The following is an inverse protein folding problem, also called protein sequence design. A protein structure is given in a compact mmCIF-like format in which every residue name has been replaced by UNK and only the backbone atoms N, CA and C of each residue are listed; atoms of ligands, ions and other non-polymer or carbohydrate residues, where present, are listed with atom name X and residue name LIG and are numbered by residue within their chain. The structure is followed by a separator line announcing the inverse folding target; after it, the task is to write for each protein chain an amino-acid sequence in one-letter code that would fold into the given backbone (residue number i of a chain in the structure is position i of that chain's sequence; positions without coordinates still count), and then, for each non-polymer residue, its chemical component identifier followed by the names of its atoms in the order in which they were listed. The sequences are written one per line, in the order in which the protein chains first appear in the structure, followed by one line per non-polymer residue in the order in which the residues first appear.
data_IF_102190685044
#
_entry.id   IF_102190685044
#
_cell.length_a   1.000
_cell.length_b   1.000
_cell.length_c   1.000
_cell.angle_alpha   90.00
_cell.angle_beta   90.00
_cell.angle_gamma   90.00
#
_symmetry.space_group_name_H-M   'P 1'
#
loop_
_entity.id
_entity.type
_entity.pdbx_description
1 polymer ?
#
# COMPACT_ATOMS: atom_id res chain seq x y z
N UNK A 1 0.40 14.25 12.55
CA UNK A 1 0.36 15.89 12.67
C UNK A 1 0.24 16.13 11.06
N UNK A 2 -1.31 16.62 11.77
CA UNK A 2 -2.06 16.81 10.39
C UNK A 2 -1.36 18.59 9.28
N UNK A 3 -1.73 18.48 8.48
CA UNK A 3 -1.19 19.70 7.57
C UNK A 3 -1.86 20.96 8.12
N UNK A 4 -2.65 21.05 8.91
CA UNK A 4 -3.94 22.33 9.39
C UNK A 4 -2.42 23.02 10.25
N UNK A 5 -1.32 22.40 10.77
CA UNK A 5 -0.66 23.34 11.97
C UNK A 5 0.63 23.87 11.19
N UNK A 6 0.68 23.56 10.01
CA UNK A 6 2.56 23.95 9.98
C UNK A 6 2.39 25.50 9.60
N UNK A 7 1.51 26.08 8.78
CA UNK A 7 1.26 27.74 8.58
C UNK A 7 0.53 28.41 10.10
N UNK A 8 0.28 27.89 10.70
CA UNK A 8 -0.80 28.39 11.78
C UNK A 8 0.16 29.90 12.91
N UNK A 9 1.49 29.37 12.63
CA UNK A 9 2.07 30.12 13.21
C UNK A 9 2.67 31.65 12.46
N UNK A 10 3.18 31.29 11.13
CA UNK A 10 2.78 32.42 10.26
C UNK A 10 1.66 32.93 9.75
N UNK A 11 0.87 32.78 9.55
CA UNK A 11 -0.64 33.30 9.38
C UNK A 11 -0.63 33.93 10.68
N UNK A 12 -0.80 33.59 12.01
CA UNK A 12 -1.07 34.42 13.58
C UNK A 12 0.02 35.54 13.42
N UNK A 13 1.41 35.33 13.01
CA UNK A 13 2.45 36.31 13.53
C UNK A 13 2.04 37.45 12.17
N UNK A 14 1.19 36.99 10.85
CA UNK A 14 0.48 38.44 10.26
C UNK A 14 -0.31 38.81 10.31
N UNK A 15 -1.23 38.15 11.47
CA UNK A 15 -2.29 38.92 11.85
C UNK A 15 -2.65 39.84 13.11
N UNK A 16 -1.78 39.44 13.86
CA UNK A 16 -1.62 40.17 15.23
C UNK A 16 -0.51 40.60 15.45
N UNK A 17 0.68 41.07 14.34
CA UNK A 17 2.06 41.64 14.26
C UNK A 17 2.23 42.09 15.76
N UNK A 18 2.95 40.76 16.50
CA UNK A 18 3.28 41.25 17.70
C UNK A 18 4.86 42.13 17.50
N UNK A 19 4.43 42.55 18.98
CA UNK A 19 5.93 43.01 19.13
C UNK A 19 6.91 42.19 20.35
N UNK A 20 6.27 41.77 21.05
CA UNK A 20 6.59 40.70 21.82
C UNK A 20 6.02 39.23 21.84
N UNK A 21 7.36 38.14 21.85
CA UNK A 21 6.61 36.76 21.69
C UNK A 21 7.28 35.93 22.57
N UNK A 22 6.67 35.08 23.08
CA UNK A 22 7.54 34.61 24.20
C UNK A 22 7.10 33.13 24.23
N UNK A 23 8.23 32.39 24.01
CA UNK A 23 8.21 30.91 23.43
C UNK A 23 8.55 29.65 24.42
N UNK A 24 7.40 29.31 24.90
CA UNK A 24 7.44 27.91 26.26
C UNK A 24 7.67 27.19 25.93
N UNK A 25 8.12 26.81 24.77
CA UNK A 25 9.13 25.47 24.41
C UNK A 25 9.55 25.91 23.15
N UNK A 26 10.80 25.81 23.29
CA UNK A 26 11.64 26.18 21.91
C UNK A 26 12.09 25.40 20.98
N UNK A 27 11.00 25.43 19.99
CA UNK A 27 12.06 24.71 18.47
C UNK A 27 12.29 25.16 17.60
N UNK A 28 12.87 24.75 16.40
CA UNK A 28 14.57 25.51 15.72
C UNK A 28 13.42 25.54 14.83
N UNK A 29 12.65 24.77 14.42
CA UNK A 29 11.67 25.50 12.94
C UNK A 29 10.43 26.87 13.44
N UNK A 30 10.25 26.73 14.74
CA UNK A 30 9.15 27.79 15.24
C UNK A 30 10.12 29.05 15.36
N UNK A 31 11.56 29.33 15.60
CA UNK A 31 12.61 29.93 15.48
C UNK A 31 12.66 30.83 14.70
N UNK A 32 13.09 29.94 13.22
CA UNK A 32 13.38 29.95 12.07
C UNK A 32 12.13 30.73 11.02
N UNK A 33 10.80 30.70 11.67
CA UNK A 33 9.90 31.19 10.78
C UNK A 33 9.28 32.76 11.34
N UNK A 34 9.60 32.91 12.61
CA UNK A 34 10.18 33.99 13.57
C UNK A 34 10.93 34.96 12.73
N UNK A 35 12.59 34.18 12.53
CA UNK A 35 12.89 35.31 11.51
C UNK A 35 12.94 35.65 10.25
N UNK A 36 12.31 34.58 9.66
CA UNK A 36 11.85 34.75 8.33
C UNK A 36 10.84 36.36 8.33
N UNK A 37 9.64 35.99 9.16
CA UNK A 37 8.79 37.08 9.65
C UNK A 37 9.63 38.38 10.04
N UNK A 38 10.55 38.60 11.00
CA UNK A 38 11.18 39.82 10.82
C UNK A 38 12.21 40.44 9.87
N UNK A 39 12.65 38.90 8.51
CA UNK A 39 13.23 39.39 7.64
C UNK A 39 12.00 40.40 6.81
N UNK A 40 10.93 39.67 6.83
CA UNK A 40 10.38 40.44 5.76
C UNK A 40 9.04 41.81 5.90
N UNK A 41 9.26 41.99 7.65
CA UNK A 41 8.90 43.11 8.56
C UNK A 41 10.05 43.92 9.17
N UNK A 42 10.79 44.68 8.47
CA UNK A 42 11.96 45.16 8.90
C UNK A 42 11.70 45.87 9.89
N UNK A 43 11.01 47.07 9.83
CA UNK A 43 10.11 47.87 10.48
C UNK A 43 9.25 47.97 11.79
N UNK A 44 9.31 46.46 12.25
CA UNK A 44 9.05 46.04 13.43
C UNK A 44 9.86 45.92 14.76
N UNK A 45 9.82 46.67 16.04
CA UNK A 45 10.56 45.51 16.76
C UNK A 45 9.98 44.56 17.07
N UNK A 46 10.89 43.39 17.06
CA UNK A 46 10.59 41.92 17.53
C UNK A 46 10.95 42.01 18.81
N UNK A 47 10.42 41.40 20.41
CA UNK A 47 11.47 41.17 20.95
C UNK A 47 11.09 39.80 21.46
N UNK A 48 11.57 38.33 21.40
CA UNK A 48 11.57 37.40 21.60
C UNK A 48 12.20 36.43 22.73
N UNK A 49 11.68 36.36 23.84
CA UNK A 49 11.87 35.39 25.07
C UNK A 49 11.49 34.09 25.26
N UNK A 50 12.55 33.36 25.35
CA UNK A 50 12.87 31.72 24.71
C UNK A 50 13.24 31.05 26.32
N UNK A 51 11.69 30.78 27.11
CA UNK A 51 12.01 30.06 27.79
C UNK A 51 12.18 28.97 27.96
N UNK A 52 13.38 28.27 28.66
CA UNK A 52 14.12 26.81 28.76
C UNK A 52 14.94 26.71 30.27
N UNK A 53 14.51 25.73 31.11
CA UNK A 53 15.27 25.01 31.58
C UNK A 53 16.14 24.42 31.62
N UNK A 54 17.25 24.51 32.14
CA UNK A 54 18.92 24.72 32.76
C UNK A 54 19.23 23.22 32.83
N UNK A 55 19.95 22.15 32.13
CA UNK A 55 20.64 21.00 32.81
C UNK A 55 19.39 20.27 32.03
N UNK A 56 18.23 20.14 31.22
CA UNK A 56 16.94 19.89 31.37
C UNK A 56 17.30 18.72 30.04
N UNK A 57 16.09 18.18 29.58
CA UNK A 57 15.63 17.01 28.38
C UNK A 57 15.84 17.98 27.17
N UNK A 58 15.06 19.28 27.99
CA UNK A 58 14.32 19.88 26.50
C UNK A 58 15.57 20.69 26.17
N UNK A 59 16.68 21.39 27.08
CA UNK A 59 17.61 21.98 26.69
C UNK A 59 18.77 21.04 25.31
N UNK A 60 18.85 19.98 25.88
CA UNK A 60 19.84 18.79 25.46
C UNK A 60 19.33 19.01 23.63
N UNK A 61 17.89 18.68 24.20
CA UNK A 61 17.05 18.26 22.56
C UNK A 61 17.27 19.17 21.88
N UNK A 62 17.42 20.56 22.43
CA UNK A 62 17.29 22.02 21.36
C UNK A 62 18.43 21.53 21.00
N UNK A 63 19.28 21.81 21.57
CA UNK A 63 21.29 21.88 21.02
C UNK A 63 21.49 20.44 19.86
N UNK A 64 21.14 19.53 20.47
CA UNK A 64 21.20 18.35 19.84
C UNK A 64 20.52 18.69 18.23
N UNK A 65 19.55 19.30 18.30
CA UNK A 65 19.13 19.56 16.83
C UNK A 65 20.03 20.31 16.24
N UNK A 66 20.00 21.63 16.63
CA UNK A 66 21.09 22.71 16.31
C UNK A 66 21.92 22.19 15.54
N UNK A 67 22.92 20.77 16.86
CA UNK A 67 24.28 20.72 16.29
C UNK A 67 24.14 19.62 14.95
N UNK A 68 22.64 18.85 14.98
CA UNK A 68 22.85 17.56 13.65
C UNK A 68 22.48 18.98 12.39
N UNK A 69 21.83 19.90 12.62
CA UNK A 69 21.47 20.54 11.32
C UNK A 69 22.85 21.22 11.09
N UNK A 70 24.18 21.83 11.48
CA UNK A 70 25.14 22.20 11.56
C UNK A 70 26.00 21.17 10.79
N UNK A 71 25.84 19.74 11.45
CA UNK A 71 26.84 18.48 10.97
C UNK A 71 26.33 18.34 9.69
N UNK A 72 24.95 18.51 9.66
CA UNK A 72 24.17 17.77 8.39
C UNK A 72 24.74 18.41 6.74
N UNK A 73 24.82 20.38 7.43
CA UNK A 73 24.99 21.26 5.90
C UNK A 73 26.34 21.08 6.16
N UNK A 74 27.70 21.04 7.36
CA UNK A 74 28.90 20.57 6.70
C UNK A 74 28.78 19.20 6.01
N UNK A 75 27.84 18.44 6.08
CA UNK A 75 28.53 17.39 5.39
C UNK A 75 27.99 17.09 4.03
N UNK A 76 27.08 17.54 3.35
CA UNK A 76 26.69 18.07 2.11
C UNK A 76 27.39 18.89 1.71
N UNK A 77 27.88 20.21 2.36
CA UNK A 77 28.53 20.86 1.34
C UNK A 77 29.96 20.28 0.73
N UNK A 78 30.47 19.18 1.97
CA UNK A 78 31.54 18.18 1.71
C UNK A 78 31.29 17.48 0.62
N UNK A 79 30.13 16.66 0.92
CA UNK A 79 30.03 15.85 0.18
C UNK A 79 29.96 16.78 -1.50
N UNK A 80 28.76 17.78 -1.55
CA UNK A 80 29.20 18.72 -2.68
C UNK A 80 30.47 19.13 -3.44
N UNK A 81 31.30 19.40 -2.83
CA UNK A 81 32.81 19.92 -3.04
C UNK A 81 33.91 18.40 -3.68
N UNK A 82 33.15 17.40 -3.23
CA UNK A 82 33.74 16.07 -3.72
C UNK A 82 33.51 15.57 -5.27
N UNK A 83 31.98 16.08 -5.44
CA UNK A 83 31.34 15.20 -6.48
C UNK A 83 32.33 15.44 -7.61
N UNK A 84 32.54 14.04 -8.15
CA UNK A 84 33.25 14.44 -9.81
C UNK A 84 32.44 14.26 -11.06
N UNK A 85 31.06 14.00 -10.62
CA UNK A 85 30.20 14.06 -11.79
C UNK A 85 28.66 14.85 -11.51
N UNK A 86 28.97 16.05 -12.16
CA UNK A 86 27.82 16.81 -11.90
C UNK A 86 26.58 16.06 -12.01
N UNK A 87 25.68 16.56 -10.84
CA UNK A 87 24.24 16.06 -11.09
C UNK A 87 23.32 16.43 -12.21
N UNK A 88 23.37 15.75 -13.32
CA UNK A 88 22.75 15.56 -14.32
C UNK A 88 21.43 14.04 -13.89
N UNK A 89 20.28 14.88 -14.22
CA UNK A 89 19.29 13.85 -13.80
C UNK A 89 19.05 13.22 -15.59
N UNK A 90 19.71 11.47 -15.82
CA UNK A 90 19.53 10.89 -16.55
C UNK A 90 18.17 10.49 -16.99
N UNK A 91 17.68 11.57 -17.68
CA UNK A 91 16.38 10.87 -18.08
C UNK A 91 16.09 9.96 -19.32
N UNK A 92 17.56 9.61 -19.36
CA UNK A 92 17.44 8.97 -20.94
C UNK A 92 17.02 7.57 -20.84
N UNK A 93 15.80 6.91 -21.71
CA UNK A 93 15.21 5.95 -21.49
C UNK A 93 16.34 5.22 -22.32
N UNK A 94 16.50 3.47 -21.73
CA UNK A 94 17.15 2.63 -22.53
C UNK A 94 16.17 2.62 -23.83
N UNK A 95 17.34 1.86 -25.00
CA UNK A 95 16.19 1.18 -26.13
C UNK A 95 16.02 -0.43 -26.03
N UNK A 96 14.65 -1.05 -25.50
CA UNK A 96 14.40 -2.39 -25.25
C UNK A 96 15.22 -3.18 -26.56
N UNK A 97 15.85 -4.57 -26.04
CA UNK A 97 16.08 -5.05 -27.03
C UNK A 97 15.05 -5.41 -28.04
N UNK A 98 15.38 -5.60 -29.09
CA UNK A 98 14.52 -6.56 -29.76
C UNK A 98 15.53 -7.24 -30.83
N UNK A 99 15.29 -8.53 -30.77
CA UNK A 99 15.87 -9.68 -31.32
C UNK A 99 15.17 -9.25 -33.07
N UNK A 100 16.21 -8.98 -33.64
CA UNK A 100 15.83 -8.56 -35.26
C UNK A 100 15.74 -9.96 -35.54
N UNK A 101 14.31 -10.81 -36.09
CA UNK A 101 14.58 -11.74 -36.58
C UNK A 101 14.99 -11.24 -38.15
N UNK A 102 15.50 -12.64 -38.84
CA UNK A 102 16.17 -12.23 -40.46
C UNK A 102 15.21 -12.47 -41.19
N UNK A 103 14.10 -11.38 -41.44
CA UNK A 103 13.66 -11.52 -42.43
C UNK A 103 13.65 -12.08 -44.03
N UNK A 104 13.13 -13.65 -44.04
CA UNK A 104 13.02 -14.17 -45.19
C UNK A 104 12.65 -12.92 -45.95
N UNK A 105 12.86 -13.01 -47.30
CA UNK A 105 12.55 -12.16 -48.19
C UNK A 105 11.27 -12.24 -49.11
N UNK A 106 10.75 -12.46 -48.30
CA UNK A 106 8.95 -12.03 -48.80
C UNK A 106 8.20 -11.01 -48.52
N UNK A 107 7.58 -10.38 -49.20
CA UNK A 107 7.24 -8.74 -48.84
C UNK A 107 5.82 -8.92 -48.37
N UNK A 108 5.30 -9.20 -47.50
CA UNK A 108 4.28 -9.21 -46.33
C UNK A 108 4.44 -7.76 -45.40
N UNK A 109 4.01 -6.67 -45.17
CA UNK A 109 4.32 -5.60 -44.76
C UNK A 109 4.23 -5.95 -43.40
N UNK A 110 5.20 -5.41 -42.97
CA UNK A 110 6.13 -5.17 -41.18
C UNK A 110 4.87 -4.47 -40.42
N UNK A 111 4.49 -5.48 -39.74
CA UNK A 111 3.50 -4.69 -38.50
C UNK A 111 4.27 -3.47 -38.37
N UNK A 112 3.32 -2.61 -37.85
CA UNK A 112 3.57 -1.04 -37.75
C UNK A 112 5.01 -1.48 -36.37
N UNK A 113 6.39 -1.12 -36.78
CA UNK A 113 7.80 -1.11 -35.91
C UNK A 113 7.81 -0.17 -34.49
N UNK A 114 6.57 1.10 -34.64
CA UNK A 114 7.16 1.83 -33.78
C UNK A 114 6.36 2.03 -32.61
N UNK A 115 5.78 0.75 -31.95
CA UNK A 115 5.39 1.18 -30.60
C UNK A 115 6.39 0.31 -29.54
N UNK A 116 6.18 0.82 -28.61
CA UNK A 116 7.30 0.42 -27.10
C UNK A 116 6.20 -0.64 -26.52
N UNK A 117 7.08 -1.85 -25.74
CA UNK A 117 6.46 -2.71 -25.67
C UNK A 117 5.75 -2.40 -24.27
N UNK A 118 4.83 -2.66 -23.77
CA UNK A 118 3.62 -2.28 -22.73
C UNK A 118 3.32 -3.19 -21.47
N UNK A 119 3.66 -3.12 -20.24
CA UNK A 119 3.79 -4.14 -19.28
C UNK A 119 2.46 -2.98 -18.59
N UNK A 120 1.56 -4.26 -18.25
CA UNK A 120 0.65 -3.37 -16.89
C UNK A 120 0.71 -3.74 -15.76
N UNK A 121 0.60 -2.83 -15.14
CA UNK A 121 0.85 -3.18 -13.60
C UNK A 121 -0.47 -2.23 -12.20
N UNK A 122 0.25 -3.29 -11.79
CA UNK A 122 -0.99 -2.33 -10.47
C UNK A 122 -0.78 -1.17 -9.81
N UNK A 123 -1.75 -0.50 -9.57
CA UNK A 123 -1.70 0.91 -9.06
C UNK A 123 -0.96 0.66 -7.81
N UNK A 124 -1.49 -0.47 -7.08
CA UNK A 124 -1.08 -0.11 -5.85
C UNK A 124 0.84 -0.46 -5.42
N UNK A 125 1.34 -1.14 -6.84
CA UNK A 125 2.63 -2.09 -6.82
C UNK A 125 4.01 -0.62 -7.59
N UNK A 126 2.84 0.45 -7.47
CA UNK A 126 3.75 1.88 -7.61
C UNK A 126 4.37 2.10 -6.82
N UNK A 127 4.20 1.72 -5.15
CA UNK A 127 5.36 2.13 -4.45
C UNK A 127 6.27 1.39 -4.21
N UNK A 128 6.93 0.62 -5.30
CA UNK A 128 8.04 -0.12 -5.28
C UNK A 128 8.91 0.20 -6.16
N UNK A 129 9.60 -0.33 -6.28
CA UNK A 129 11.02 0.34 -6.77
C UNK A 129 10.90 0.02 -8.71
N UNK A 130 10.16 -1.37 -9.19
CA UNK A 130 10.24 -2.15 -10.02
C UNK A 130 9.79 -1.18 -11.29
N UNK A 131 8.53 -0.79 -11.25
CA UNK A 131 8.21 0.17 -12.38
C UNK A 131 8.78 1.28 -12.64
N UNK A 132 9.64 1.87 -11.87
CA UNK A 132 10.57 3.10 -12.02
C UNK A 132 11.42 2.31 -13.32
N UNK A 133 12.10 1.17 -13.13
CA UNK A 133 13.54 0.42 -13.66
C UNK A 133 12.87 0.23 -14.81
N UNK A 134 11.39 -0.41 -15.06
CA UNK A 134 10.73 -0.92 -15.84
C UNK A 134 10.61 0.60 -16.90
N UNK A 135 10.47 1.53 -16.73
CA UNK A 135 10.26 2.73 -17.43
C UNK A 135 11.30 3.44 -17.77
N UNK A 136 12.63 3.23 -17.01
CA UNK A 136 13.84 3.62 -17.35
C UNK A 136 14.58 2.18 -18.47
N UNK A 137 14.27 1.32 -18.72
CA UNK A 137 14.60 0.25 -19.60
C UNK A 137 14.10 0.46 -20.54
N UNK A 138 12.77 1.52 -20.64
CA UNK A 138 11.63 1.63 -22.51
C UNK A 138 10.99 0.95 -22.38
N UNK A 139 9.98 -0.04 -21.19
CA UNK A 139 9.02 -0.29 -21.34
C UNK A 139 8.01 1.29 -21.50
N UNK A 140 6.80 1.02 -21.76
CA UNK A 140 5.84 1.43 -21.72
C UNK A 140 5.07 1.23 -20.68
N UNK A 141 4.93 1.43 -19.43
CA UNK A 141 4.16 0.94 -18.04
C UNK A 141 2.70 1.50 -18.03
N UNK A 142 1.86 0.98 -18.21
CA UNK A 142 0.31 1.33 -18.02
C UNK A 142 -0.15 0.94 -16.93
N UNK A 143 -0.50 1.76 -16.15
CA UNK A 143 -1.04 1.66 -14.36
C UNK A 143 -2.96 1.67 -14.93
N UNK A 144 -2.83 0.12 -13.68
CA UNK A 144 -4.68 -0.32 -14.25
C UNK A 144 -5.10 -0.61 -12.56
N UNK A 145 -5.86 -0.86 -12.34
CA UNK A 145 -6.43 -1.42 -11.16
C UNK A 145 -6.84 -2.94 -11.18
N UNK A 146 -5.59 -3.88 -11.30
CA UNK A 146 -5.98 -5.46 -11.59
C UNK A 146 -6.19 -6.19 -10.05
N UNK A 147 -7.63 -6.37 -10.15
CA UNK A 147 -8.19 -7.85 -9.12
C UNK A 147 -6.95 -9.01 -9.23
N UNK A 148 -6.25 -9.45 -10.04
CA UNK A 148 -5.83 -10.85 -10.24
C UNK A 148 -4.29 -10.29 -10.73
N UNK A 149 -2.87 -10.20 -9.88
CA UNK A 149 -1.57 -10.23 -9.80
C UNK A 149 -1.29 -8.81 -9.81
N UNK A 150 -0.01 -8.31 -9.66
CA UNK A 150 0.33 -7.21 -9.86
C UNK A 150 1.06 -6.87 -11.25
N UNK A 151 1.55 -7.36 -12.01
CA UNK A 151 2.27 -7.39 -13.18
C UNK A 151 1.82 -8.49 -14.44
N UNK A 152 0.94 -7.54 -15.34
CA UNK A 152 0.88 -8.26 -16.69
C UNK A 152 1.54 -8.22 -17.63
N UNK A 153 2.31 -9.46 -17.97
CA UNK A 153 3.48 -9.04 -19.31
C UNK A 153 2.73 -9.22 -20.62
N UNK A 154 1.79 -9.99 -20.57
CA UNK A 154 1.50 -10.86 -22.05
C UNK A 154 0.24 -10.87 -21.62
N UNK A 155 -1.41 -11.41 -22.11
CA UNK A 155 -2.08 -11.44 -22.20
C UNK A 155 -2.20 -12.92 -21.30
N UNK A 156 -0.94 -13.91 -21.96
CA UNK A 156 -0.72 -15.49 -21.36
C UNK A 156 -0.02 -15.36 -19.83
N UNK A 157 0.42 -14.30 -19.54
CA UNK A 157 1.83 -13.90 -18.49
C UNK A 157 1.40 -13.01 -17.52
N UNK A 158 1.08 -13.63 -16.21
CA UNK A 158 0.99 -12.83 -15.35
C UNK A 158 2.01 -12.92 -14.44
N UNK A 159 2.42 -12.25 -13.14
CA UNK A 159 3.38 -12.01 -12.34
C UNK A 159 2.61 -11.58 -11.15
N UNK A 160 3.07 -12.36 -10.33
CA UNK A 160 2.70 -12.09 -8.53
C UNK A 160 3.94 -11.40 -7.89
N UNK A 161 4.36 -9.99 -7.58
CA UNK A 161 5.63 -10.21 -6.94
C UNK A 161 5.72 -9.99 -5.46
N UNK A 162 6.40 -10.21 -4.65
CA UNK A 162 6.13 -10.65 -3.13
C UNK A 162 7.86 -10.21 -2.78
N UNK A 163 7.80 -9.34 -1.76
CA UNK A 163 8.70 -8.88 -1.11
C UNK A 163 9.21 -10.23 -0.02
N UNK A 164 10.45 -10.46 0.18
CA UNK A 164 10.63 -11.54 1.46
C UNK A 164 9.86 -11.81 2.39
N UNK A 165 10.00 -10.75 3.38
CA UNK A 165 9.07 -10.80 4.57
C UNK A 165 7.54 -10.81 4.22
N UNK A 166 7.12 -9.98 3.31
CA UNK A 166 5.79 -10.16 2.66
C UNK A 166 5.38 -11.61 2.34
N UNK A 167 5.83 -12.10 1.99
CA UNK A 167 5.95 -13.31 1.42
C UNK A 167 5.83 -14.58 2.89
N UNK A 168 6.59 -14.49 4.06
CA UNK A 168 6.71 -15.61 5.30
C UNK A 168 5.34 -15.38 5.56
N UNK A 169 4.99 -13.64 5.59
CA UNK A 169 3.41 -13.45 6.28
C UNK A 169 2.20 -13.83 5.71
N UNK A 170 2.57 -13.84 4.20
CA UNK A 170 0.98 -14.63 2.92
C UNK A 170 1.27 -15.93 3.52
N UNK A 171 2.55 -16.41 3.81
CA UNK A 171 2.09 -17.67 3.82
C UNK A 171 1.65 -18.00 4.88
N UNK A 172 1.81 -17.83 5.96
CA UNK A 172 0.88 -17.84 7.55
C UNK A 172 -0.01 -17.58 7.42
N UNK A 173 -0.67 -16.55 6.82
CA UNK A 173 -1.99 -15.94 7.01
C UNK A 173 -2.90 -17.04 5.37
N UNK A 174 -2.18 -17.50 4.83
CA UNK A 174 -2.62 -18.64 3.96
C UNK A 174 -2.84 -17.68 2.44
N UNK A 175 -3.09 -16.28 1.99
CA UNK A 175 -3.23 -15.34 1.49
C UNK A 175 -2.79 -15.72 -0.13
N UNK A 176 -1.31 -15.79 0.19
CA UNK A 176 -0.61 -16.13 -1.15
C UNK A 176 -1.48 -17.88 -1.75
N UNK A 177 -1.58 -18.67 -1.17
CA UNK A 177 -2.50 -19.70 -1.98
C UNK A 177 -3.75 -19.47 -2.49
N UNK A 178 -4.69 -18.39 -1.97
CA UNK A 178 -5.64 -17.87 -2.56
C UNK A 178 -5.04 -16.89 -3.78
N UNK A 179 -4.41 -16.47 -3.72
CA UNK A 179 -3.52 -15.32 -4.82
C UNK A 179 -3.07 -16.38 -6.17
N UNK A 180 -2.23 -17.31 -6.17
CA UNK A 180 -1.35 -18.11 -6.61
C UNK A 180 -2.71 -18.80 -7.41
N UNK A 181 -4.18 -19.48 -6.60
CA UNK A 181 -5.13 -20.40 -7.32
C UNK A 181 -5.70 -19.19 -8.00
N UNK A 182 -6.21 -17.89 -8.15
CA UNK A 182 -6.57 -17.13 -8.86
C UNK A 182 -5.81 -16.94 -9.83
N UNK A 183 -4.67 -16.65 -9.99
CA UNK A 183 -3.74 -16.38 -10.94
C UNK A 183 -3.93 -17.33 -12.22
N UNK A 184 -3.50 -19.10 -11.67
CA UNK A 184 -3.97 -19.96 -12.25
C UNK A 184 -5.40 -20.32 -13.24
N UNK A 185 -6.43 -19.94 -12.72
CA UNK A 185 -7.50 -20.01 -13.54
C UNK A 185 -7.53 -18.63 -14.62
N UNK A 186 -6.85 -17.64 -14.71
CA UNK A 186 -6.75 -17.05 -15.99
C UNK A 186 -5.84 -16.93 -16.45
N UNK A 187 -4.72 -16.97 -16.13
CA UNK A 187 -3.36 -17.01 -17.07
C UNK A 187 -2.93 -18.38 -16.54
N UNK A 188 -2.33 -18.40 -18.35
CA UNK A 188 -1.62 -19.99 -18.81
C UNK A 188 -0.23 -20.43 -17.81
N UNK A 189 0.83 -18.44 -17.65
CA UNK A 189 1.89 -19.19 -16.99
C UNK A 189 1.23 -17.57 -16.10
N UNK A 190 0.96 -18.09 -14.72
CA UNK A 190 1.15 -17.49 -13.72
C UNK A 190 2.64 -17.50 -12.72
N UNK A 191 3.57 -16.62 -12.56
CA UNK A 191 4.50 -16.48 -11.93
C UNK A 191 4.73 -15.83 -10.64
N UNK A 192 5.26 -16.64 -9.53
CA UNK A 192 5.24 -15.80 -8.03
C UNK A 192 6.83 -15.04 -8.34
N UNK A 193 7.08 -13.96 -8.80
CA UNK A 193 8.84 -13.46 -8.20
C UNK A 193 8.42 -12.73 -6.67
N UNK A 194 9.39 -13.70 -6.44
CA UNK A 194 9.91 -13.18 -4.80
C UNK A 194 11.25 -12.30 -4.88
N UNK A 195 11.08 -11.20 -4.79
CA UNK A 195 12.51 -10.11 -4.66
C UNK A 195 12.92 -9.74 -3.47
N UNK A 196 13.86 -10.00 -3.61
CA UNK A 196 14.87 -9.42 -2.10
C UNK A 196 15.23 -7.90 -2.35
N UNK A 197 14.60 -6.90 -1.48
CA UNK A 197 14.40 -5.45 -1.24
C UNK A 197 15.85 -5.03 -0.46
N UNK A 198 16.41 -6.47 -0.09
CA UNK A 198 18.44 -6.24 0.47
C UNK A 198 18.69 -5.60 -0.57
N UNK A 199 19.54 -4.13 -0.77
CA UNK A 199 20.80 -3.86 -0.91
C UNK A 199 21.34 -4.61 -0.35
N UNK A 200 23.03 -5.31 -0.63
CA UNK A 200 23.65 -5.78 -0.06
C UNK A 200 23.97 -5.43 1.37
N UNK A 201 23.53 -5.08 2.51
CA UNK A 201 24.37 -4.12 3.45
C UNK A 201 24.21 -5.41 4.32
N UNK A 202 26.00 -5.85 3.95
CA UNK A 202 26.17 -7.09 5.30
C UNK A 202 25.88 -6.30 6.75
N UNK A 203 24.75 -6.97 7.46
CA UNK A 203 24.96 -7.53 8.52
C UNK A 203 23.74 -8.14 9.04
N UNK A 204 23.08 -9.01 8.35
CA UNK A 204 21.91 -9.94 8.98
C UNK A 204 22.36 -10.69 10.37
N UNK A 205 22.43 -10.39 11.42
CA UNK A 205 22.46 -10.83 12.74
C UNK A 205 20.97 -11.54 13.16
N UNK A 206 20.95 -12.81 12.50
CA UNK A 206 19.80 -13.94 12.31
C UNK A 206 19.41 -13.98 11.19
N UNK A 207 19.85 -14.51 10.40
CA UNK A 207 19.25 -14.66 8.78
C UNK A 207 17.81 -14.44 8.72
N UNK A 208 17.61 -13.61 7.29
CA UNK A 208 16.09 -13.29 6.88
C UNK A 208 15.07 -14.80 6.79
N UNK A 209 14.17 -14.41 6.51
CA UNK A 209 12.92 -15.08 6.86
C UNK A 209 13.13 -16.97 6.26
N UNK A 210 14.11 -16.97 5.42
CA UNK A 210 14.79 -18.24 4.68
C UNK A 210 15.80 -18.81 4.78
N UNK A 211 16.43 -17.80 5.57
CA UNK A 211 18.17 -18.15 6.31
C UNK A 211 18.09 -18.46 8.04
N UNK A 212 19.06 -19.34 7.61
CA UNK A 212 19.48 -19.92 9.48
C UNK A 212 18.32 -21.52 9.52
N UNK A 213 19.34 -22.19 10.09
CA UNK A 213 19.22 -23.67 10.45
C UNK A 213 18.26 -24.00 11.80
N UNK A 214 18.13 -23.13 12.34
CA UNK A 214 17.40 -23.16 13.73
C UNK A 214 15.98 -22.55 14.33
N UNK A 215 15.31 -21.48 13.62
CA UNK A 215 14.09 -21.11 14.16
C UNK A 215 13.18 -22.02 14.01
N UNK A 216 11.91 -22.11 14.80
CA UNK A 216 11.05 -23.25 14.78
C UNK A 216 10.23 -22.51 13.43
N UNK A 217 10.16 -20.88 13.40
CA UNK A 217 9.50 -20.05 12.60
C UNK A 217 10.27 -20.75 10.96
N UNK A 218 11.30 -20.15 10.66
CA UNK A 218 11.97 -20.55 9.55
C UNK A 218 11.53 -21.71 9.20
N UNK A 219 11.95 -22.85 9.68
CA UNK A 219 11.11 -24.48 9.31
C UNK A 219 9.74 -24.20 9.02
N UNK A 220 9.06 -23.71 9.72
CA UNK A 220 7.33 -23.72 9.42
C UNK A 220 7.39 -22.66 7.99
N UNK A 221 7.38 -21.68 7.54
CA UNK A 221 7.84 -20.76 6.46
C UNK A 221 7.83 -21.84 5.60
N UNK A 222 9.49 -22.52 5.54
CA UNK A 222 9.79 -23.24 4.71
C UNK A 222 8.76 -24.54 3.82
N UNK A 223 8.29 -25.18 5.21
CA UNK A 223 7.47 -26.12 5.04
C UNK A 223 5.65 -25.88 4.03
N UNK A 224 5.60 -24.77 4.73
CA UNK A 224 4.52 -23.83 3.63
C UNK A 224 4.78 -23.43 2.31
N UNK A 225 6.02 -23.10 2.66
CA UNK A 225 6.28 -22.51 0.89
C UNK A 225 6.55 -24.19 0.29
N UNK A 226 6.98 -25.30 0.90
CA UNK A 226 7.01 -26.18 -0.12
C UNK A 226 5.50 -26.81 -0.55
N UNK A 227 4.59 -26.72 0.50
CA UNK A 227 3.18 -26.82 0.36
C UNK A 227 2.51 -25.74 -0.64
N UNK A 228 3.31 -24.65 -0.84
CA UNK A 228 2.74 -24.26 -1.92
C UNK A 228 2.82 -24.97 -3.02
N UNK A 229 4.29 -25.34 -3.45
CA UNK A 229 4.48 -25.33 -4.49
C UNK A 229 4.01 -27.12 -5.24
N UNK A 230 3.96 -28.09 -3.99
CA UNK A 230 3.09 -29.19 -4.07
C UNK A 230 1.44 -28.90 -4.06
N UNK A 231 0.81 -28.31 -4.03
CA UNK A 231 -0.50 -27.71 -3.93
C UNK A 231 -0.76 -26.95 -5.15
N UNK A 232 0.29 -26.48 -6.09
CA UNK A 232 0.25 -25.46 -7.36
C UNK A 232 1.50 -25.46 -8.61
N UNK A 233 1.49 -26.90 -8.55
CA UNK A 233 2.37 -27.56 -9.62
C UNK A 233 2.31 -26.56 -10.82
N UNK A 234 1.47 -26.04 -11.43
CA UNK A 234 1.59 -24.68 -12.49
C UNK A 234 2.54 -23.83 -12.31
N UNK A 235 2.25 -23.38 -10.65
CA UNK A 235 3.17 -22.19 -10.89
C UNK A 235 4.50 -21.95 -10.91
N UNK A 236 5.38 -21.01 -11.51
CA UNK A 236 6.90 -20.99 -11.25
C UNK A 236 6.88 -19.95 -10.55
N UNK A 237 8.45 -20.55 -9.98
CA UNK A 237 8.90 -19.47 -9.03
C UNK A 237 10.05 -18.91 -9.43
N UNK A 238 9.93 -17.72 -9.36
CA UNK A 238 11.34 -16.76 -9.64
C UNK A 238 11.87 -15.85 -8.67
N UNK A 239 13.60 -15.83 -8.30
CA UNK A 239 14.07 -15.40 -7.26
C UNK A 239 14.92 -14.11 -7.63
N UNK A 240 14.83 -13.12 -7.68
CA UNK A 240 15.56 -11.97 -7.51
C UNK A 240 16.09 -11.28 -6.31
N UNK A 241 17.42 -11.01 -6.57
CA UNK A 241 18.07 -10.20 -5.83
C UNK A 241 17.81 -8.42 -5.69
N UNK A 242 17.63 -8.19 -7.15
CA UNK A 242 17.11 -6.34 -7.35
C UNK A 242 16.25 -6.71 -8.05
N UNK A 243 15.67 -5.11 -7.97
CA UNK A 243 14.86 -4.90 -9.09
C UNK A 243 15.22 -4.92 -10.70
N UNK A 244 16.56 -4.60 -10.41
CA UNK A 244 16.86 -4.31 -12.05
C UNK A 244 16.99 -5.53 -12.99
N UNK A 245 17.51 -6.67 -11.87
CA UNK A 245 17.54 -8.66 -12.07
C UNK A 245 15.91 -8.83 -12.67
N UNK A 246 14.89 -8.12 -11.62
CA UNK A 246 13.69 -8.77 -12.17
C UNK A 246 13.22 -8.06 -13.58
N UNK A 247 13.42 -6.61 -13.67
CA UNK A 247 13.32 -6.12 -15.11
C UNK A 247 13.84 -6.95 -16.32
N UNK A 248 15.15 -7.46 -15.96
CA UNK A 248 15.95 -8.56 -17.00
C UNK A 248 14.80 -9.86 -17.26
N UNK A 249 14.51 -10.30 -16.48
CA UNK A 249 13.71 -11.26 -15.95
C UNK A 249 12.43 -10.98 -17.25
N UNK A 250 11.58 -9.91 -16.64
CA UNK A 250 10.71 -9.43 -17.48
C UNK A 250 10.67 -9.17 -18.95
N UNK A 251 12.16 -8.64 -19.64
CA UNK A 251 12.29 -8.39 -20.67
C UNK A 251 12.32 -9.79 -21.65
N UNK A 252 13.00 -10.96 -20.94
CA UNK A 252 13.34 -12.10 -21.06
C UNK A 252 12.04 -13.26 -21.22
N UNK A 253 11.00 -12.75 -20.80
CA UNK A 253 10.00 -13.75 -20.41
C UNK A 253 8.62 -12.69 -21.81
N UNK A 254 8.89 -11.79 -21.75
CA UNK A 254 8.15 -10.66 -22.75
C UNK A 254 8.66 -11.16 -24.24
N UNK A 255 9.95 -11.69 -24.50
CA UNK A 255 10.73 -11.87 -25.65
C UNK A 255 9.13 -12.49 -26.87
N UNK A 256 9.31 -12.18 -27.85
CA UNK A 256 8.39 -12.91 -28.76
C UNK A 256 7.28 -13.11 -28.28
N UNK A 257 6.25 -12.40 -27.64
CA UNK A 257 5.24 -12.48 -26.60
C UNK A 257 3.84 -11.46 -27.56
N UNK A 258 3.01 -11.68 -27.60
CA UNK A 258 2.12 -10.54 -27.96
C UNK A 258 1.81 -9.50 -26.44
N UNK A 259 1.60 -8.38 -26.69
CA UNK A 259 1.48 -7.46 -25.90
C UNK A 259 0.59 -7.64 -25.34
N UNK A 260 0.18 -6.95 -23.66
CA UNK A 260 -1.29 -7.43 -23.51
C UNK A 260 -2.16 -6.50 -23.66
N UNK A 261 -3.61 -6.63 -23.32
CA UNK A 261 -4.53 -5.61 -23.22
C UNK A 261 -5.35 -5.14 -21.55
N UNK A 262 -5.34 -3.90 -21.48
CA UNK A 262 -5.35 -3.39 -20.36
C UNK A 262 -6.92 -3.80 -20.10
N UNK A 263 -7.81 -3.28 -20.97
CA UNK A 263 -9.46 -3.84 -20.76
C UNK A 263 -9.96 -5.10 -20.71
N UNK A 264 -9.24 -6.00 -21.16
CA UNK A 264 -9.27 -7.42 -20.79
C UNK A 264 -8.52 -8.17 -19.22
N UNK A 265 -7.76 -7.38 -18.99
CA UNK A 265 -7.08 -7.69 -17.13
C UNK A 265 -8.02 -6.88 -16.16
N UNK A 266 -8.66 -5.89 -16.56
CA UNK A 266 -9.39 -5.49 -15.91
C UNK A 266 -10.74 -6.16 -15.79
N UNK A 267 -11.02 -6.61 -16.48
CA UNK A 267 -12.43 -7.51 -16.68
C UNK A 267 -12.37 -8.96 -15.89
N UNK A 268 -11.26 -9.28 -15.84
CA UNK A 268 -11.03 -10.68 -14.97
C UNK A 268 -11.30 -10.16 -13.32
N UNK A 269 -12.23 -10.67 -13.18
CA UNK A 269 -12.76 -10.62 -11.72
C UNK A 269 -12.02 -11.73 -10.67
N UNK A 270 -11.54 -10.90 -9.37
CA UNK A 270 -11.67 -12.53 -8.35
C UNK A 270 -12.81 -13.38 -8.10
N UNK A 271 -13.20 -14.55 -8.60
CA UNK A 271 -14.18 -15.17 -7.80
C UNK A 271 -14.11 -15.27 -6.05
N UNK A 272 -15.52 -14.10 -5.57
CA UNK A 272 -15.59 -14.60 -4.35
C UNK A 272 -16.44 -16.10 -4.30
N UNK A 273 -16.33 -17.09 -4.17
CA UNK A 273 -17.15 -18.08 -3.83
C UNK A 273 -18.81 -18.05 -4.27
N UNK A 274 -19.16 -18.73 -5.17
CA UNK A 274 -20.70 -19.23 -5.36
C UNK A 274 -21.60 -18.65 -4.05
N UNK A 275 -22.08 -17.00 -4.49
CA UNK A 275 -23.05 -16.90 -4.23
C UNK A 275 -24.06 -17.41 -5.43
N UNK A 276 -24.82 -18.95 -5.12
CA UNK A 276 -25.73 -19.21 -6.28
C UNK A 276 -26.82 -18.04 -6.28
N UNK A 277 -26.89 -17.67 -7.94
CA UNK A 277 -27.66 -17.23 -8.72
C UNK A 277 -29.07 -17.36 -8.48
N UNK A 278 -29.67 -17.28 -7.75
CA UNK A 278 -31.31 -16.82 -7.14
C UNK A 278 -31.29 -16.24 -8.97
N UNK A 279 -32.22 -17.55 -9.80
CA UNK A 279 -32.96 -16.85 -10.81
C UNK A 279 -34.05 -15.99 -10.44
N UNK A 280 -34.26 -14.29 -10.48
CA UNK A 280 -35.71 -13.77 -10.48
C UNK A 280 -35.66 -12.81 -10.80
N UNK A 281 -36.55 -13.17 -12.02
CA UNK A 281 -36.54 -12.39 -13.47
C UNK A 281 -36.60 -10.77 -13.18
N UNK A 282 -36.56 -10.36 -14.53
CA UNK A 282 -36.30 -8.73 -14.96
C UNK A 282 -38.22 -8.26 -14.74
N UNK A 283 -38.28 -7.21 -14.12
CA UNK A 283 -39.37 -6.89 -14.40
C UNK A 283 -38.59 -5.01 -14.43
N UNK A 284 -38.76 -4.49 -15.09
CA UNK A 284 -38.85 -3.13 -15.14
C UNK A 284 -40.60 -2.36 -14.88
N UNK A 285 -40.05 -1.95 -13.33
CA UNK A 285 -41.34 -1.10 -13.64
C UNK A 285 -40.98 0.79 -13.13
N UNK A 286 -41.61 1.44 -13.91
CA UNK A 286 -41.25 2.69 -13.55
C UNK A 286 -41.87 3.04 -12.58
N UNK A 287 -41.57 3.58 -11.18
CA UNK A 287 -41.96 4.41 -10.58
C UNK A 287 -40.70 5.57 -9.97
N UNK A 288 -41.32 6.63 -10.33
CA UNK A 288 -41.06 8.02 -9.64
C UNK A 288 -40.99 8.16 -8.17
N UNK A 289 -40.51 7.74 -7.01
CA UNK A 289 -40.44 8.52 -6.03
C UNK A 289 -38.79 8.96 -5.58
N UNK A 290 -38.71 9.94 -5.10
CA UNK A 290 -37.45 10.15 -3.90
C UNK A 290 -37.70 9.77 -2.85
N UNK A 291 -36.72 8.62 -2.70
CA UNK A 291 -35.81 8.82 -1.38
C UNK A 291 -34.73 7.44 -1.90
N UNK A 292 -33.21 8.56 -2.29
CA UNK A 292 -32.33 7.02 -2.17
C UNK A 292 -32.24 6.15 -0.94
N UNK A 293 -31.85 4.81 -0.84
CA UNK A 293 -31.90 4.07 0.08
C UNK A 293 -30.49 4.38 0.51
N UNK A 294 -30.35 4.40 2.03
CA UNK A 294 -29.32 5.14 2.57
C UNK A 294 -28.30 3.74 2.85
N UNK A 295 -27.29 3.98 1.74
CA UNK A 295 -26.23 2.80 1.52
C UNK A 295 -25.41 3.31 3.18
N UNK A 296 -25.04 1.94 4.02
CA UNK A 296 -24.02 2.34 5.02
C UNK A 296 -22.37 1.88 4.77
N UNK A 297 -21.52 2.75 5.53
CA UNK A 297 -20.49 3.00 5.11
C UNK A 297 -19.85 0.94 4.44
N UNK A 298 -19.46 1.02 3.93
CA UNK A 298 -18.39 -0.37 3.43
C UNK A 298 -17.29 -1.01 4.28
N UNK A 299 -16.97 0.13 4.67
CA UNK A 299 -16.14 -0.24 5.95
C UNK A 299 -16.27 -0.43 7.06
N UNK A 300 -17.43 0.27 7.44
CA UNK A 300 -18.32 -0.30 9.03
C UNK A 300 -18.81 -1.43 8.61
N UNK A 301 -18.95 -1.95 7.55
CA UNK A 301 -20.13 -3.30 7.32
C UNK A 301 -18.97 -4.16 7.19
N UNK A 302 -17.64 -4.50 6.80
CA UNK A 302 -16.07 -4.83 6.77
C UNK A 302 -16.04 -5.32 8.10
N UNK A 303 -15.63 -4.35 8.73
CA UNK A 303 -15.46 -4.33 9.97
C UNK A 303 -15.88 -4.65 11.36
N UNK A 304 -17.32 -4.82 11.17
CA UNK A 304 -18.45 -5.05 12.10
C UNK A 304 -18.79 -6.55 11.90
N UNK A 305 -18.76 -7.11 10.67
CA UNK A 305 -19.10 -8.36 9.90
C UNK A 305 -18.06 -9.27 9.79
N UNK A 306 -17.05 -8.96 10.29
CA UNK A 306 -15.71 -9.94 10.74
C UNK A 306 -15.40 -9.92 12.99
N UNK A 307 -15.93 -8.64 13.13
CA UNK A 307 -15.42 -8.54 14.63
C UNK A 307 -16.94 -9.08 15.43
N UNK A 308 -18.02 -8.36 15.14
CA UNK A 308 -18.89 -8.96 15.45
C UNK A 308 -19.40 -10.81 16.13
N UNK A 309 -19.71 -10.86 16.89
CA UNK A 309 -19.73 -12.63 17.25
C UNK A 309 -21.14 -13.04 16.53
N UNK A 310 -20.90 -13.98 15.38
CA UNK A 310 -21.73 -14.90 14.59
C UNK A 310 -22.73 -13.52 13.61
N UNK A 311 -22.27 -12.59 13.25
CA UNK A 311 -23.05 -11.48 12.48
C UNK A 311 -22.06 -11.96 11.24
N UNK A 312 -22.66 -12.40 10.06
CA UNK A 312 -22.27 -12.09 8.91
C UNK A 312 -22.34 -10.48 8.12
N UNK A 313 -21.84 -9.91 6.89
CA UNK A 313 -22.09 -8.65 6.45
C UNK A 313 -23.39 -8.45 6.09
N UNK A 314 -23.97 -9.53 5.93
CA UNK A 314 -25.50 -9.41 5.69
C UNK A 314 -26.58 -8.70 6.94
N UNK A 315 -25.95 -9.59 8.12
CA UNK A 315 -26.88 -9.36 8.86
C UNK A 315 -26.43 -8.25 9.90
N UNK A 316 -25.33 -7.37 9.23
CA UNK A 316 -25.07 -5.89 9.63
C UNK A 316 -25.31 -5.32 8.79
N UNK A 317 -25.86 -5.66 7.69
CA UNK A 317 -26.61 -4.40 6.71
C UNK A 317 -27.80 -4.43 7.16
N UNK A 318 -28.56 -5.22 7.20
CA UNK A 318 -29.83 -5.63 7.78
C UNK A 318 -30.06 -4.80 9.17
N UNK A 319 -29.31 -5.03 9.99
CA UNK A 319 -29.46 -4.49 11.29
C UNK A 319 -29.18 -2.93 11.03
N UNK A 320 -28.86 -2.41 10.30
CA UNK A 320 -28.14 -0.86 9.78
C UNK A 320 -28.99 -0.60 9.36
N UNK A 321 -30.35 -1.05 8.60
CA UNK A 321 -31.14 -0.63 7.48
C UNK A 321 -32.34 -0.66 8.06
N UNK A 322 -32.55 -1.29 9.37
CA UNK A 322 -33.81 -1.76 9.91
C UNK A 322 -34.38 -0.39 10.87
N UNK A 323 -32.42 0.62 11.21
CA UNK A 323 -33.09 1.61 11.79
C UNK A 323 -33.56 1.85 13.46
N UNK A 324 -33.45 0.45 14.20
CA UNK A 324 -33.75 0.38 15.70
C UNK A 324 -32.86 0.74 16.60
N UNK A 325 -31.22 0.58 15.71
CA UNK A 325 -30.20 1.01 16.64
C UNK A 325 -29.61 2.26 15.77
N UNK A 326 -29.63 3.39 16.28
CA UNK A 326 -29.11 5.06 15.91
C UNK A 326 -27.32 4.90 16.00
N UNK A 327 -26.74 4.64 17.27
CA UNK A 327 -25.76 4.63 17.00
C UNK A 327 -25.03 3.17 17.74
N UNK A 328 -23.46 2.99 18.02
CA UNK A 328 -23.11 1.43 18.56
C UNK A 328 -23.17 1.79 20.35
N UNK A 329 -22.94 2.70 20.93
CA UNK A 329 -23.21 3.15 22.12
C UNK A 329 -24.72 2.04 22.65
N UNK A 330 -25.73 2.55 21.72
CA UNK A 330 -27.17 1.73 21.88
C UNK A 330 -27.40 0.69 21.62
N UNK A 331 -26.37 0.13 20.24
CA UNK A 331 -26.48 -1.65 20.06
C UNK A 331 -26.22 -2.27 21.67
N UNK A 332 -24.63 -1.62 22.10
CA UNK A 332 -24.20 -2.35 23.51
C UNK A 332 -25.06 -1.67 24.82
N UNK A 333 -25.91 -1.66 24.70
CA UNK A 333 -26.50 -0.24 26.14
C UNK A 333 -28.02 -1.18 25.82
N UNK A 334 -28.65 -1.51 25.23
CA UNK A 334 -30.33 -1.90 25.07
C UNK A 334 -30.12 -2.71 25.68
N UNK A 335 -31.56 -3.24 26.38
CA UNK A 335 -31.74 -4.71 27.27
C UNK A 335 -32.34 -5.11 25.92
N UNK A 336 -31.75 -7.28 25.83
CA UNK A 336 -31.70 -7.92 25.45
C UNK A 336 -33.39 -8.10 24.44
N UNK A 337 -34.23 -7.54 25.27
CA UNK A 337 -35.53 -7.57 24.27
C UNK A 337 -35.41 -6.65 22.98
N UNK A 338 -35.21 -5.40 23.54
CA UNK A 338 -34.79 -4.97 22.42
C UNK A 338 -33.49 -5.13 21.34
N UNK A 339 -33.06 -5.59 21.67
CA UNK A 339 -31.79 -6.48 20.53
C UNK A 339 -32.32 -7.54 19.91
N UNK A 340 -32.91 -8.48 20.55
CA UNK A 340 -34.02 -9.61 19.93
C UNK A 340 -34.66 -8.84 18.90
N UNK A 341 -35.30 -7.82 19.13
CA UNK A 341 -36.51 -6.90 17.67
C UNK A 341 -34.95 -6.76 16.64
N UNK A 342 -34.01 -6.51 16.96
CA UNK A 342 -32.60 -5.72 16.00
C UNK A 342 -32.23 -6.48 15.54
N UNK A 343 -31.44 -7.72 15.93
CA UNK A 343 -30.95 -8.77 15.70
C UNK A 343 -31.05 -10.19 15.63
N UNK A 344 -32.41 -10.59 16.16
CA UNK A 344 -32.76 -11.68 16.32
C UNK A 344 -32.10 -13.05 17.02
N UNK A 345 -31.68 -13.96 16.18
CA UNK A 345 -31.08 -14.72 16.42
C UNK A 345 -29.40 -14.44 17.00
N UNK A 346 -29.12 -13.52 17.10
CA UNK A 346 -27.74 -12.54 17.28
C UNK A 346 -27.69 -12.51 18.87
N UNK A 347 -28.78 -12.00 19.11
CA UNK A 347 -28.83 -11.12 20.16
C UNK A 347 -28.04 -11.60 21.56
N UNK A 348 -28.29 -12.63 22.23
CA UNK A 348 -27.46 -13.34 23.13
C UNK A 348 -26.15 -13.82 22.99
N UNK A 349 -25.76 -13.44 21.72
CA UNK A 349 -24.16 -13.43 21.89
C UNK A 349 -23.59 -11.80 21.61
N UNK A 350 -24.33 -11.65 21.47
CA UNK A 350 -24.37 -9.99 21.60
C UNK A 350 -24.08 -8.94 23.09
N UNK A 351 -25.25 -9.68 23.89
CA UNK A 351 -25.90 -9.20 24.94
C UNK A 351 -24.19 -9.73 25.57
N UNK A 352 -24.14 -11.15 25.84
CA UNK A 352 -22.84 -11.48 26.15
C UNK A 352 -21.66 -11.22 26.32
N UNK A 353 -21.14 -10.51 24.84
CA UNK A 353 -20.42 -9.94 24.68
C UNK A 353 -20.40 -8.37 25.03
N UNK A 354 -21.18 -7.65 24.85
CA UNK A 354 -21.95 -6.25 25.52
C UNK A 354 -21.48 -6.47 27.45
N UNK A 355 -21.85 -7.37 28.25
CA UNK A 355 -22.14 -7.48 29.65
C UNK A 355 -20.62 -7.96 29.95
N UNK A 356 -19.40 -8.80 28.76
CA UNK A 356 -18.39 -9.56 29.61
C UNK A 356 -18.11 -9.22 30.49
N UNK A 357 -17.41 -9.04 31.46
CA UNK A 357 -16.76 -9.22 32.50
C UNK A 357 -15.57 -9.93 32.24
N UNK A 358 -14.35 -9.34 32.30
CA UNK A 358 -12.89 -9.64 31.84
C UNK A 358 -12.34 -9.94 33.54
N UNK A 359 -13.07 -10.55 34.79
CA UNK A 359 -12.71 -10.63 35.51
C UNK A 359 -13.09 -12.10 36.20
N UNK A 360 -14.17 -12.15 35.07
CA UNK A 360 -14.79 -13.55 35.51
C UNK A 360 -13.89 -15.15 34.65
N UNK A 361 -13.46 -14.48 33.97
CA UNK A 361 -12.52 -15.84 33.32
C UNK A 361 -11.49 -16.54 33.71
N UNK A 362 -12.03 -17.60 34.65
CA UNK A 362 -11.11 -18.77 35.23
C UNK A 362 -10.99 -19.91 34.00
#
# INVERSE_FOLDING_TARGET
MTYSHRYSILRQLEEMKPTVIILYNTDIATLRHIEMYKACHSELFLHIYSLMYRESTEESRYLTTLKNETDAFTTLFNEKATLMIPRRYETGREEVDRLQMPTGNDGAQAPSRCERPKIIVDVREFNSELPTVLYKKGYDVVAVTLEVADYVLSPAIAVERKALDDLAQSLQSGRVFKQSEQMLRHYTNSILLIESNRKFESKIVNGGPFQGELSRHCREVRALLCSLLRSTPKLKLIWSLSPANSAEYFAELKLNRPEPDADHAVSLKSDEVTSVKEVGDLEADTRTSSDKPRKPNAILLRHMGQHLPGMSRGDVQSMMLSQKVRNLCDLFTMPIEQLYTAVESHADRLSLFANFDFSVSD
#
